data_IF_557986103167
#
_entry.id   IF_557986103167
#
_cell.length_a   1.000
_cell.length_b   1.000
_cell.length_c   1.000
_cell.angle_alpha   90.00
_cell.angle_beta   90.00
_cell.angle_gamma   90.00
#
_symmetry.space_group_name_H-M   'P 1'
#
loop_
_entity.id
_entity.type
_entity.pdbx_description
1 polymer ?
#
# COMPACT_ATOMS: atom_id res chain seq x y z
N UNK A 1 1.88 -12.65 -9.00
CA UNK A 1 2.11 -11.72 -7.62
C UNK A 1 3.10 -12.41 -7.37
N UNK A 2 4.47 -12.07 -6.49
CA UNK A 2 5.26 -12.23 -5.65
C UNK A 2 5.40 -12.08 -4.66
N UNK A 3 5.60 -12.97 -3.68
CA UNK A 3 5.98 -12.85 -2.35
C UNK A 3 7.06 -13.27 -1.69
N UNK A 4 7.28 -12.16 -1.47
CA UNK A 4 9.24 -12.40 -0.63
C UNK A 4 9.25 -12.06 0.55
N UNK A 5 10.42 -12.90 1.34
CA UNK A 5 10.61 -12.18 2.89
C UNK A 5 9.44 -13.15 4.15
N UNK A 6 9.23 -12.68 5.22
CA UNK A 6 8.90 -12.77 6.50
C UNK A 6 8.98 -12.07 7.51
N UNK A 7 8.22 -12.20 8.51
CA UNK A 7 8.21 -10.99 9.32
C UNK A 7 7.02 -10.90 10.35
N UNK A 8 6.91 -10.39 11.31
CA UNK A 8 5.90 -10.43 12.71
C UNK A 8 5.57 -8.88 12.61
N UNK A 9 4.03 -8.29 13.39
CA UNK A 9 4.34 -7.07 13.14
C UNK A 9 2.88 -7.00 14.12
N UNK A 10 2.73 -5.90 15.31
CA UNK A 10 1.42 -6.25 15.50
C UNK A 10 0.12 -5.23 15.41
N UNK A 11 -0.93 -5.47 15.19
CA UNK A 11 -1.96 -5.08 14.48
C UNK A 11 -3.47 -5.60 14.82
N UNK A 12 -4.33 -5.06 14.51
CA UNK A 12 -5.58 -5.96 14.37
C UNK A 12 -5.74 -6.73 13.17
N UNK A 13 -5.67 -7.62 13.14
CA UNK A 13 -5.40 -8.66 11.74
C UNK A 13 -6.33 -8.33 10.15
N UNK A 14 -7.58 -7.90 11.31
CA UNK A 14 -8.28 -8.13 9.63
C UNK A 14 -8.17 -6.61 9.25
N UNK A 15 -7.97 -5.69 10.22
CA UNK A 15 -7.28 -4.36 9.73
C UNK A 15 -6.53 -4.01 8.71
N UNK A 16 -5.45 -5.12 8.98
CA UNK A 16 -3.98 -4.91 8.83
C UNK A 16 -4.16 -5.47 6.72
N UNK A 17 -5.07 -6.89 6.88
CA UNK A 17 -5.17 -7.97 6.16
C UNK A 17 -5.81 -6.86 5.16
N UNK A 18 -7.09 -5.61 5.11
CA UNK A 18 -8.02 -4.66 4.83
C UNK A 18 -6.88 -3.83 3.96
N UNK A 19 -5.79 -3.21 4.81
CA UNK A 19 -4.93 -2.22 4.08
C UNK A 19 -3.93 -2.89 3.35
N UNK A 20 -3.89 -4.41 3.71
CA UNK A 20 -2.75 -4.67 2.71
C UNK A 20 -3.80 -4.97 1.29
N UNK A 21 -5.06 -5.34 0.72
CA UNK A 21 -5.82 -5.86 0.20
C UNK A 21 -5.95 -4.77 -0.64
N UNK A 22 -6.05 -3.19 0.22
CA UNK A 22 -5.99 -2.02 -0.66
C UNK A 22 -5.10 -1.73 -1.60
N UNK A 23 -3.89 -1.74 -0.69
CA UNK A 23 -2.48 -1.70 -1.58
C UNK A 23 -2.27 -2.79 -2.52
N UNK A 24 -2.52 -4.14 -2.72
CA UNK A 24 -2.16 -5.20 -3.46
C UNK A 24 -2.96 -4.56 -4.79
N UNK A 25 -4.51 -4.17 -4.39
CA UNK A 25 -5.58 -3.79 -5.54
C UNK A 25 -5.31 -2.43 -6.25
N UNK A 26 -4.42 -1.64 -5.88
CA UNK A 26 -3.81 -1.21 -6.23
C UNK A 26 -2.73 -1.16 -7.26
N UNK A 27 -1.81 -1.88 -6.86
CA UNK A 27 -0.56 -2.26 -7.53
C UNK A 27 -1.53 -3.20 -8.58
N UNK A 28 -2.37 -4.10 -8.36
CA UNK A 28 -2.40 -4.90 -9.56
C UNK A 28 -3.38 -4.06 -10.66
N UNK A 29 -3.72 -2.93 -10.40
CA UNK A 29 -4.71 -2.09 -11.19
C UNK A 29 -3.55 -1.48 -11.94
N UNK A 30 -3.09 -1.13 -11.77
CA UNK A 30 -1.31 0.11 -12.13
C UNK A 30 -0.25 -0.77 -12.79
N UNK A 31 -0.10 -2.08 -12.45
CA UNK A 31 0.62 -3.30 -12.76
C UNK A 31 1.20 -3.80 -14.70
N UNK A 32 1.79 -3.45 -15.55
CA UNK A 32 1.82 -3.89 -16.31
C UNK A 32 1.89 -5.47 -16.53
N UNK A 33 3.25 -5.72 -15.45
CA UNK A 33 3.15 -7.73 -15.72
C UNK A 33 3.27 -7.94 -14.03
N UNK A 34 4.15 -7.28 -13.24
CA UNK A 34 4.34 -7.57 -12.12
C UNK A 34 3.69 -6.98 -10.60
N UNK A 35 3.53 -7.72 -9.97
CA UNK A 35 3.36 -6.89 -8.28
C UNK A 35 4.39 -7.59 -7.59
N UNK A 36 4.57 -7.09 -6.68
CA UNK A 36 5.22 -8.00 -5.68
C UNK A 36 5.52 -7.51 -4.06
N UNK A 37 4.77 -8.36 -3.17
CA UNK A 37 5.01 -8.18 -1.83
C UNK A 37 6.40 -8.45 -1.04
N UNK A 38 6.97 -7.54 -0.35
CA UNK A 38 7.85 -7.87 0.27
C UNK A 38 7.57 -7.40 1.52
N UNK A 39 8.02 -8.32 2.58
CA UNK A 39 7.89 -8.59 4.23
C UNK A 39 9.06 -8.58 4.60
N UNK A 40 8.83 -7.61 5.77
CA UNK A 40 9.96 -7.48 6.74
C UNK A 40 9.32 -7.75 8.35
N UNK A 41 10.08 -7.44 9.29
CA UNK A 41 9.69 -7.19 10.36
C UNK A 41 9.10 -5.67 10.36
N UNK A 42 7.54 -5.56 11.29
CA UNK A 42 6.66 -4.33 11.43
C UNK A 42 6.55 -3.44 9.75
N UNK A 43 6.95 -4.45 8.60
CA UNK A 43 7.43 -3.60 7.32
C UNK A 43 6.33 -4.48 5.99
N UNK A 44 5.72 -3.96 5.08
CA UNK A 44 5.68 -4.56 4.00
C UNK A 44 5.18 -3.38 2.53
N UNK A 45 6.12 -3.67 1.84
CA UNK A 45 6.54 -3.37 0.68
C UNK A 45 5.74 -4.05 -0.45
N UNK A 46 4.83 -2.77 -0.76
CA UNK A 46 4.03 -3.81 -2.48
C UNK A 46 4.50 -2.49 -3.58
N UNK A 47 5.02 -3.25 -4.45
CA UNK A 47 5.44 -2.55 -5.66
C UNK A 47 5.08 -3.37 -6.95
N UNK A 48 5.16 -2.33 -7.80
CA UNK A 48 4.55 -2.65 -9.42
C UNK A 48 5.91 -2.24 -10.14
N UNK A 49 5.51 -2.85 -11.64
CA UNK A 49 6.14 -2.68 -12.61
C UNK A 49 5.25 -1.55 -13.67
N UNK A 50 4.32 -0.65 -13.45
CA UNK A 50 3.71 0.03 -13.98
C UNK A 50 4.28 1.80 -13.81
N UNK A 51 3.81 2.60 -14.25
CA UNK A 51 4.11 3.94 -14.72
C UNK A 51 4.52 4.92 -13.20
N UNK A 52 4.15 4.15 -11.81
CA UNK A 52 4.50 4.74 -10.64
C UNK A 52 3.01 5.55 -9.82
N UNK A 53 3.06 6.37 -9.09
CA UNK A 53 2.25 6.95 -8.61
C UNK A 53 1.73 8.68 -10.14
N UNK A 54 0.91 8.61 -10.04
CA UNK A 54 0.66 9.68 -10.92
C UNK A 54 0.89 10.86 -10.02
N UNK A 55 0.90 11.01 -8.44
CA UNK A 55 0.51 12.22 -7.71
C UNK A 55 1.33 11.49 -6.73
N UNK A 56 1.68 12.98 -5.40
CA UNK A 56 2.29 12.22 -4.31
C UNK A 56 1.97 11.63 -3.80
N UNK A 57 2.04 10.99 -2.98
CA UNK A 57 1.10 9.71 -1.91
C UNK A 57 0.47 10.58 -1.20
N UNK A 58 0.61 11.73 -0.89
CA UNK A 58 -0.05 12.51 0.10
C UNK A 58 -1.24 13.12 -0.42
N UNK A 59 -1.19 13.34 -1.67
CA UNK A 59 -2.40 13.36 -2.89
C UNK A 59 -3.27 12.87 -2.64
N UNK A 60 -2.72 11.25 -2.94
CA UNK A 60 -3.47 10.22 -3.13
C UNK A 60 -4.32 9.76 -2.20
N UNK A 61 -3.50 9.48 -1.23
CA UNK A 61 -4.22 9.29 0.08
C UNK A 61 -5.36 10.19 1.06
N UNK A 62 -6.01 10.74 0.22
CA UNK A 62 -7.24 11.32 0.78
C UNK A 62 -8.76 10.92 0.31
N UNK A 63 -9.01 11.40 1.34
CA UNK A 63 -10.93 10.69 1.34
C UNK A 63 -11.34 11.81 0.41
N UNK A 64 -12.09 11.00 -0.61
CA UNK A 64 -12.81 11.50 -1.79
C UNK A 64 -11.90 12.36 -2.66
N UNK A 65 -11.09 11.93 -3.15
CA UNK A 65 -10.06 11.96 -4.03
C UNK A 65 -10.61 12.59 -5.09
N UNK A 66 -10.82 14.12 -5.97
CA UNK A 66 -11.44 14.52 -6.92
C UNK A 66 -11.23 13.48 -8.36
N UNK A 67 -12.25 13.50 -9.25
CA UNK A 67 -12.10 12.48 -10.32
C UNK A 67 -12.10 10.51 -9.71
N UNK A 68 -11.69 10.60 -8.76
CA UNK A 68 -11.56 9.21 -8.46
C UNK A 68 -12.61 8.83 -7.30
N UNK A 69 -13.26 9.49 -7.08
CA UNK A 69 -14.19 9.08 -6.30
C UNK A 69 -15.61 8.26 -6.76
N UNK A 70 -15.91 8.57 -7.52
CA UNK A 70 -16.96 7.71 -8.49
C UNK A 70 -16.78 6.36 -8.77
N UNK A 71 -15.59 6.16 -8.93
CA UNK A 71 -14.52 5.03 -9.11
C UNK A 71 -14.82 3.98 -7.16
N UNK A 72 -14.83 5.02 -6.78
CA UNK A 72 -13.89 4.26 -5.14
C UNK A 72 -13.26 3.86 -4.99
N UNK A 73 -12.22 3.36 -5.57
CA UNK A 73 -11.38 2.52 -4.88
C UNK A 73 -9.94 3.23 -4.76
N UNK A 74 -9.31 3.78 -5.82
CA UNK A 74 -8.32 3.80 -5.87
C UNK A 74 -8.03 4.93 -4.35
N UNK A 75 -8.52 6.27 -4.38
CA UNK A 75 -8.55 7.26 -3.51
C UNK A 75 -8.67 6.51 -2.32
N UNK A 76 -9.92 5.91 -1.99
CA UNK A 76 -10.61 5.49 -0.48
C UNK A 76 -9.30 4.58 -0.35
N UNK A 77 -8.73 3.47 -1.06
CA UNK A 77 -8.33 2.40 -1.08
C UNK A 77 -7.11 2.82 -0.18
N UNK A 78 -6.12 3.64 -0.33
CA UNK A 78 -5.17 4.41 -0.12
C UNK A 78 -4.94 5.12 1.48
N UNK A 79 -6.28 5.92 1.26
CA UNK A 79 -6.81 6.46 2.64
C UNK A 79 -6.65 5.27 3.70
N UNK A 80 -7.19 4.35 3.19
CA UNK A 80 -7.99 3.76 4.21
C UNK A 80 -6.91 2.88 4.98
N UNK A 81 -5.49 2.67 4.21
CA UNK A 81 -5.00 1.87 4.40
C UNK A 81 -3.72 2.81 5.10
N UNK A 82 -3.89 4.17 4.91
CA UNK A 82 -3.16 5.42 5.07
C UNK A 82 -3.76 5.45 7.34
N UNK A 83 -5.16 5.67 7.14
CA UNK A 83 -5.27 5.75 8.48
C UNK A 83 -5.16 4.02 9.28
N UNK A 84 -5.30 3.07 9.06
CA UNK A 84 -5.01 1.70 9.68
C UNK A 84 -3.82 1.84 10.13
N UNK A 85 -2.85 2.15 9.21
CA UNK A 85 -1.51 2.30 9.50
C UNK A 85 -1.41 3.55 10.81
N UNK A 86 -1.93 4.45 10.75
CA UNK A 86 -1.45 5.64 11.63
C UNK A 86 -2.44 5.13 13.09
N UNK A 87 -3.42 4.65 12.79
CA UNK A 87 -4.00 4.19 14.04
C UNK A 87 -3.22 2.81 14.97
N UNK A 88 -2.24 2.16 13.94
CA UNK A 88 -1.69 1.45 14.80
C UNK A 88 -0.28 2.07 15.21
N UNK A 89 0.06 3.50 15.40
CA UNK A 89 1.02 3.64 15.36
C UNK A 89 2.16 3.48 14.24
N UNK A 90 1.66 3.82 13.08
CA UNK A 90 2.74 3.18 12.17
C UNK A 90 2.65 4.18 11.39
N UNK A 91 2.80 3.78 10.07
CA UNK A 91 2.88 5.04 8.69
C UNK A 91 2.29 4.44 7.45
N UNK A 92 1.93 4.67 6.42
CA UNK A 92 1.99 4.53 4.91
C UNK A 92 3.25 5.47 4.29
N UNK A 93 4.07 5.01 3.13
CA UNK A 93 5.09 6.08 2.85
C UNK A 93 5.17 5.52 1.40
N UNK A 94 5.71 6.41 0.69
CA UNK A 94 5.91 5.92 -1.31
C UNK A 94 7.47 5.37 -0.23
N UNK A 95 8.26 4.23 -1.44
CA UNK A 95 9.12 3.86 -1.62
C UNK A 95 9.64 3.64 -3.09
N UNK A 96 11.02 3.00 -2.90
CA UNK A 96 11.67 2.96 -4.24
C UNK A 96 12.05 1.11 -4.31
N UNK A 97 11.27 0.61 -5.65
CA UNK A 97 11.56 -0.69 -5.88
C UNK A 97 12.03 -1.44 -7.14
N UNK A 98 12.91 -2.23 -7.07
CA UNK A 98 13.51 -2.68 -8.22
C UNK A 98 12.38 -3.20 -9.56
N UNK A 99 11.27 -2.88 -9.61
CA UNK A 99 10.39 -3.01 -10.45
C UNK A 99 10.16 -1.97 -11.40
N UNK A 100 10.50 -0.67 -11.08
CA UNK A 100 10.68 0.40 -11.62
C UNK A 100 9.23 1.43 -11.48
N UNK A 101 8.25 0.89 -10.61
CA UNK A 101 6.74 1.43 -10.94
C UNK A 101 6.52 2.41 -9.52
N UNK A 102 5.90 1.84 -9.36
CA UNK A 102 4.88 2.55 -8.00
C UNK A 102 5.63 1.47 -6.56
N UNK A 103 5.61 2.04 -5.72
CA UNK A 103 6.07 1.62 -4.10
C UNK A 103 5.14 1.85 -3.29
N UNK A 104 4.85 1.22 -2.20
CA UNK A 104 3.93 2.12 -1.10
C UNK A 104 4.67 0.89 -0.32
N UNK A 105 4.84 1.70 1.23
CA UNK A 105 5.21 0.80 2.63
C UNK A 105 3.86 0.88 3.40
N UNK A 106 3.77 0.20 3.58
CA UNK A 106 2.66 0.09 5.15
C UNK A 106 4.29 -0.94 6.68
N UNK A 107 3.60 0.47 7.83
CA UNK A 107 4.66 0.17 8.60
C UNK A 107 4.01 0.17 10.01
N UNK A 108 3.78 -1.24 10.76
CA UNK A 108 3.39 -1.39 11.42
C UNK A 108 4.45 -1.59 12.62
N UNK A 109 3.68 -1.62 14.34
CA UNK A 109 4.74 -2.32 15.12
C UNK A 109 5.65 -3.24 15.48
N UNK A 110 6.73 -3.12 15.57
CA UNK A 110 7.02 -4.82 15.63
C UNK A 110 6.58 -5.49 16.55
N UNK A 111 6.41 -6.65 16.17
CA UNK A 111 5.81 -8.05 17.32
C UNK A 111 7.18 -8.02 18.51
#
# INVERSE_FOLDING_TARGET
LEVEGAGLARGERLLVERALANLLENALRHAKSRVRLRVGEGVFLVEDDGEGLPLPLEALARPFLQGEGRRGSAGLGLYTAKRVAEAHGGRLFPCEGPLGGACLGLELPKA
#
